data_IF_111115097532
#
_entry.id   IF_111115097532
#
_cell.length_a   1.000
_cell.length_b   1.000
_cell.length_c   1.000
_cell.angle_alpha   90.00
_cell.angle_beta   90.00
_cell.angle_gamma   90.00
#
_symmetry.space_group_name_H-M   'P 1'
#
loop_
_entity.id
_entity.type
_entity.pdbx_description
1 polymer ?
#
# COMPACT_ATOMS: atom_id res chain seq x y z
N UNK A 1 25.17 -42.18 -1.04
CA UNK A 1 25.47 -41.20 -2.10
C UNK A 1 24.68 -40.15 -1.41
N UNK A 2 25.19 -39.10 -0.54
CA UNK A 2 24.19 -38.04 -0.24
C UNK A 2 24.86 -37.17 -1.35
N UNK A 3 23.86 -36.37 -2.05
CA UNK A 3 24.35 -35.48 -3.11
C UNK A 3 24.30 -34.24 -1.94
N UNK A 4 25.45 -33.80 -1.95
CA UNK A 4 26.15 -32.44 -1.23
C UNK A 4 25.42 -31.13 -1.98
N UNK A 5 24.56 -30.56 -1.39
CA UNK A 5 23.25 -29.56 -2.43
C UNK A 5 23.80 -28.34 -1.94
N UNK A 6 25.04 -28.07 -1.87
CA UNK A 6 26.04 -26.79 -1.93
C UNK A 6 26.79 -26.75 -3.54
N UNK A 7 25.97 -26.67 -4.74
CA UNK A 7 26.38 -26.09 -5.46
C UNK A 7 26.03 -24.45 -5.38
N UNK A 8 26.62 -23.80 -4.85
CA UNK A 8 27.07 -22.59 -5.47
C UNK A 8 27.21 -22.27 -6.56
N UNK A 9 25.89 -21.27 -7.15
CA UNK A 9 25.75 -20.75 -8.94
C UNK A 9 26.48 -20.04 -8.75
N UNK A 10 27.20 -19.98 -10.12
CA UNK A 10 28.05 -19.17 -10.64
C UNK A 10 27.79 -17.66 -10.61
N UNK A 11 29.09 -17.52 -10.15
CA UNK A 11 28.93 -15.33 -9.45
C UNK A 11 28.77 -14.66 -11.22
N UNK A 12 27.20 -14.71 -11.64
CA UNK A 12 27.56 -13.31 -12.54
C UNK A 12 27.81 -12.25 -11.91
N UNK A 13 28.77 -12.53 -13.34
CA UNK A 13 29.35 -10.86 -12.71
C UNK A 13 28.97 -9.61 -12.48
N UNK A 14 28.70 -8.51 -11.89
CA UNK A 14 28.34 -7.96 -11.10
C UNK A 14 28.62 -6.37 -12.16
N UNK A 15 27.75 -6.21 -13.20
CA UNK A 15 27.25 -5.06 -13.99
C UNK A 15 27.08 -4.35 -13.24
N UNK A 16 27.70 -2.95 -12.83
CA UNK A 16 26.93 -2.00 -11.75
C UNK A 16 25.31 -1.76 -12.07
N UNK A 17 24.90 -2.13 -11.09
CA UNK A 17 23.48 -2.36 -11.41
C UNK A 17 23.08 -0.57 -11.27
N UNK A 18 22.18 -0.53 -12.15
CA UNK A 18 21.59 1.26 -12.63
C UNK A 18 21.09 1.47 -11.02
N UNK A 19 20.89 2.63 -10.45
CA UNK A 19 20.58 3.49 -9.40
C UNK A 19 19.16 3.33 -10.05
N UNK A 20 18.54 3.23 -8.44
CA UNK A 20 16.88 3.46 -8.44
C UNK A 20 16.77 5.06 -8.90
N UNK A 21 15.60 5.06 -9.82
CA UNK A 21 15.32 6.16 -10.48
C UNK A 21 15.05 7.46 -9.03
N UNK A 22 15.82 8.51 -9.34
CA UNK A 22 15.64 9.57 -7.44
C UNK A 22 15.45 10.87 -8.19
N UNK A 23 14.49 11.42 -7.95
CA UNK A 23 14.39 13.27 -7.93
C UNK A 23 14.24 13.93 -6.79
N UNK A 24 14.65 13.95 -5.62
CA UNK A 24 15.07 14.28 -4.68
C UNK A 24 15.55 13.55 -3.57
N UNK A 25 17.05 13.78 -3.18
CA UNK A 25 17.77 13.06 -2.41
C UNK A 25 17.81 13.06 -1.14
N UNK A 26 18.41 12.21 -0.14
CA UNK A 26 18.06 11.91 1.22
C UNK A 26 18.58 12.93 1.83
N UNK A 27 19.20 14.42 1.57
CA UNK A 27 19.51 15.59 1.63
C UNK A 27 18.69 17.16 1.30
N UNK A 28 17.61 16.58 0.47
CA UNK A 28 16.80 16.88 0.23
C UNK A 28 16.92 18.07 -0.69
N UNK A 29 18.05 17.70 -1.82
CA UNK A 29 18.39 18.12 -3.43
C UNK A 29 17.52 17.79 -4.15
N UNK A 30 16.76 18.66 -5.40
CA UNK A 30 16.35 18.27 -6.10
C UNK A 30 17.28 17.69 -7.48
N UNK A 31 16.91 16.98 -8.21
CA UNK A 31 18.12 15.90 -9.22
C UNK A 31 16.89 15.72 -10.70
N UNK A 32 17.40 16.21 -11.43
CA UNK A 32 16.50 16.31 -12.55
C UNK A 32 16.84 14.77 -13.05
N UNK A 33 15.78 14.01 -13.43
CA UNK A 33 15.68 12.55 -14.77
C UNK A 33 15.33 12.91 -16.05
N UNK A 34 15.84 12.81 -16.75
CA UNK A 34 15.38 13.06 -18.28
C UNK A 34 14.27 12.25 -18.80
N UNK A 35 13.77 10.94 -18.52
CA UNK A 35 13.11 10.07 -18.17
C UNK A 35 11.53 10.43 -17.65
N UNK A 36 12.04 11.07 -16.59
CA UNK A 36 10.64 11.20 -15.18
C UNK A 36 10.67 12.72 -15.15
N UNK A 37 10.23 13.72 -15.82
CA UNK A 37 10.02 14.71 -16.12
C UNK A 37 9.16 15.10 -14.78
N UNK A 38 9.15 15.93 -13.58
CA UNK A 38 8.17 16.44 -12.91
C UNK A 38 8.61 18.38 -12.38
N UNK A 39 7.34 18.64 -12.65
CA UNK A 39 7.22 20.26 -12.20
C UNK A 39 6.18 20.24 -11.10
N UNK A 40 6.86 20.87 -9.65
CA UNK A 40 5.78 21.20 -9.02
C UNK A 40 5.73 22.16 -8.46
N UNK A 41 4.60 23.00 -7.54
CA UNK A 41 4.78 24.82 -7.07
C UNK A 41 5.18 24.24 -5.43
N UNK A 42 5.32 25.25 -5.43
CA UNK A 42 5.45 24.47 -3.92
C UNK A 42 4.14 24.99 -2.75
N UNK A 43 3.26 24.81 -3.90
CA UNK A 43 1.90 24.05 -2.79
C UNK A 43 1.92 22.78 -2.73
N UNK A 44 1.96 22.29 -3.92
CA UNK A 44 2.13 20.54 -4.59
C UNK A 44 3.00 20.28 -3.33
N UNK A 45 4.07 20.76 -3.01
CA UNK A 45 4.87 20.30 -2.50
C UNK A 45 4.80 20.30 -1.14
N UNK A 46 4.57 21.14 -0.84
CA UNK A 46 3.30 21.15 0.72
C UNK A 46 2.54 20.40 1.06
N UNK A 47 1.89 20.55 0.05
CA UNK A 47 0.76 19.08 0.20
C UNK A 47 1.10 17.79 0.17
N UNK A 48 2.32 17.24 -0.30
CA UNK A 48 2.77 16.10 -0.39
C UNK A 48 3.62 15.94 1.19
N UNK A 49 4.08 16.94 1.50
CA UNK A 49 4.63 16.85 3.30
C UNK A 49 3.63 16.59 3.59
N UNK A 50 2.21 17.45 3.85
CA UNK A 50 1.34 17.40 4.82
C UNK A 50 1.13 16.11 4.80
N UNK A 51 0.44 15.22 3.53
CA UNK A 51 0.38 14.15 3.52
C UNK A 51 0.83 12.89 4.44
N UNK A 52 2.17 13.26 4.16
CA UNK A 52 3.28 12.39 4.58
C UNK A 52 3.57 12.25 5.95
N UNK A 53 2.91 13.55 6.75
CA UNK A 53 2.92 13.31 7.88
C UNK A 53 1.74 13.35 8.76
N UNK A 54 1.05 13.59 8.23
CA UNK A 54 -0.67 13.23 8.77
C UNK A 54 -0.76 11.36 8.58
N UNK A 55 -0.17 10.75 7.47
CA UNK A 55 -0.31 9.71 7.03
C UNK A 55 0.79 8.90 8.41
N UNK A 56 1.62 9.34 8.70
CA UNK A 56 2.74 8.61 9.41
C UNK A 56 2.10 8.79 10.95
N UNK A 57 1.23 9.92 10.77
CA UNK A 57 0.64 9.86 12.47
C UNK A 57 -0.73 9.10 12.71
N UNK A 58 -1.52 8.93 11.47
CA UNK A 58 -2.42 7.72 11.49
C UNK A 58 -1.75 6.42 11.66
N UNK A 59 -0.73 6.41 11.17
CA UNK A 59 0.18 4.93 11.59
C UNK A 59 0.93 4.66 13.12
N UNK A 60 1.14 5.69 13.70
CA UNK A 60 1.66 6.12 15.05
C UNK A 60 0.20 5.38 15.87
N UNK A 61 -0.86 6.30 15.84
CA UNK A 61 -1.80 6.36 16.55
C UNK A 61 -2.83 5.21 16.79
N UNK A 62 -2.63 4.44 15.41
CA UNK A 62 -2.94 3.25 15.26
C UNK A 62 -2.38 2.07 15.98
N UNK A 63 -1.04 1.85 15.90
CA UNK A 63 -0.31 1.56 17.15
C UNK A 63 -0.22 1.38 18.19
N UNK A 64 -0.08 2.66 18.71
CA UNK A 64 -0.74 3.15 20.26
C UNK A 64 -1.98 2.50 20.31
N UNK A 65 -2.92 2.39 19.70
CA UNK A 65 -4.42 1.90 19.99
C UNK A 65 -4.46 0.33 20.07
N UNK A 66 -3.60 -0.51 19.24
CA UNK A 66 -3.21 -1.59 19.31
C UNK A 66 -2.63 -2.73 20.76
N UNK A 67 -1.60 -0.96 21.28
CA UNK A 67 -1.32 -1.51 22.33
C UNK A 67 -2.07 -1.14 23.52
N UNK A 68 -2.87 -0.43 23.56
CA UNK A 68 -3.97 -0.50 24.43
C UNK A 68 -5.02 -0.93 24.07
N UNK A 69 -5.08 -2.10 23.47
CA UNK A 69 -6.03 -3.42 23.40
C UNK A 69 -7.29 -2.88 22.22
N UNK A 70 -7.08 -1.99 21.82
CA UNK A 70 -8.44 -1.46 20.94
C UNK A 70 -8.32 -1.87 19.65
N UNK A 71 -7.13 -2.35 19.11
CA UNK A 71 -7.33 -3.13 17.69
C UNK A 71 -6.35 -4.83 17.99
N UNK A 72 -7.43 -5.25 17.14
CA UNK A 72 -6.56 -6.87 16.90
C UNK A 72 -5.31 -7.29 16.71
N UNK A 73 -4.95 -5.99 15.70
CA UNK A 73 -3.28 -6.29 15.08
C UNK A 73 -3.09 -4.35 14.04
N UNK A 74 -2.32 -4.25 13.68
CA UNK A 74 -1.77 -3.50 12.46
C UNK A 74 -1.05 -3.61 12.07
N UNK A 75 -0.55 -3.15 10.38
CA UNK A 75 0.62 -3.54 9.86
C UNK A 75 0.68 -2.22 9.73
N UNK A 76 1.84 -2.00 10.17
CA UNK A 76 2.73 -0.62 10.47
C UNK A 76 3.31 0.21 8.68
N UNK A 77 3.10 1.04 8.47
CA UNK A 77 3.36 2.12 6.83
C UNK A 77 5.20 2.07 7.28
N UNK A 78 5.53 2.46 8.66
CA UNK A 78 6.77 3.32 9.16
C UNK A 78 7.81 3.17 8.09
N UNK A 79 8.28 4.12 7.59
CA UNK A 79 9.33 4.56 6.28
C UNK A 79 8.50 4.01 4.74
N UNK A 80 7.25 3.72 4.83
CA UNK A 80 7.05 3.80 3.03
C UNK A 80 6.11 5.01 2.87
N UNK A 81 5.94 5.83 3.29
CA UNK A 81 4.89 6.94 3.50
C UNK A 81 5.07 7.32 2.11
N UNK A 82 6.36 7.80 1.40
CA UNK A 82 6.86 8.62 0.21
C UNK A 82 6.22 7.51 -0.89
N UNK A 83 6.58 6.09 -0.82
CA UNK A 83 6.29 4.59 -1.83
C UNK A 83 4.41 5.17 -2.12
N UNK A 84 3.64 5.15 -1.15
CA UNK A 84 2.31 5.46 -0.88
C UNK A 84 2.04 6.68 -1.10
N UNK A 85 1.98 7.87 -0.80
CA UNK A 85 1.60 9.21 -0.64
C UNK A 85 1.75 9.70 -2.68
N UNK A 86 3.43 9.29 -3.05
CA UNK A 86 3.41 9.32 -4.44
C UNK A 86 3.05 8.46 -5.45
N UNK A 87 2.82 7.33 -5.54
CA UNK A 87 1.85 6.76 -5.96
C UNK A 87 0.30 7.17 -5.80
N UNK A 88 -0.48 7.25 -4.54
CA UNK A 88 -1.43 7.16 -4.25
C UNK A 88 -1.55 8.55 -5.30
N UNK A 89 -1.03 9.74 -4.83
CA UNK A 89 -1.36 11.01 -5.44
C UNK A 89 -0.95 11.13 -7.51
N UNK A 90 -0.73 10.12 -7.58
CA UNK A 90 0.00 9.80 -9.36
C UNK A 90 -1.67 9.41 -9.56
N UNK A 91 -2.49 9.44 -9.07
CA UNK A 91 -4.00 8.20 -9.79
C UNK A 91 -4.91 9.28 -9.79
N UNK A 92 -5.79 9.32 -10.41
CA UNK A 92 -6.87 9.68 -11.35
C UNK A 92 -8.16 9.71 -10.57
N UNK A 93 -9.49 10.46 -10.83
CA UNK A 93 -10.63 9.63 -9.92
C UNK A 93 -11.47 8.44 -11.19
N UNK A 94 -10.15 8.52 -12.14
CA UNK A 94 -11.07 7.16 -13.12
C UNK A 94 -9.62 5.95 -12.85
N UNK A 95 -8.92 5.96 -11.92
CA UNK A 95 -7.95 4.80 -11.70
C UNK A 95 -8.91 3.95 -10.50
N UNK A 96 -8.98 2.42 -10.53
CA UNK A 96 -9.07 2.32 -9.41
C UNK A 96 -7.68 1.20 -8.86
N UNK A 97 -7.26 0.80 -7.53
CA UNK A 97 -6.43 0.90 -6.36
C UNK A 97 -6.94 -0.96 -6.47
N UNK A 98 -6.15 -1.29 -6.07
CA UNK A 98 -5.75 -2.61 -5.37
C UNK A 98 -5.05 -2.95 -4.50
N UNK A 99 -5.07 -2.83 -3.29
CA UNK A 99 -4.30 -2.45 -2.19
C UNK A 99 -3.82 -4.10 -1.14
N UNK A 100 -3.35 -4.07 -0.50
CA UNK A 100 -2.74 -5.28 0.47
C UNK A 100 -3.24 -4.63 1.70
N UNK A 101 -2.87 -5.11 2.62
CA UNK A 101 -3.06 -4.76 4.19
C UNK A 101 -2.36 -3.49 4.81
N UNK A 102 -1.26 -2.91 4.24
CA UNK A 102 -0.29 -1.53 4.50
C UNK A 102 -0.84 -0.30 3.87
N UNK A 103 -1.26 -0.26 2.66
CA UNK A 103 -1.13 0.76 1.66
C UNK A 103 -2.51 2.25 2.59
N UNK A 104 -2.16 2.63 3.79
CA UNK A 104 -3.13 3.51 4.39
C UNK A 104 -2.63 4.76 3.71
N UNK A 105 -1.47 5.31 3.50
CA UNK A 105 -1.15 6.34 2.97
C UNK A 105 -1.96 6.52 1.44
N UNK A 106 -2.17 5.12 0.79
CA UNK A 106 -2.87 5.53 -0.44
C UNK A 106 -4.29 5.33 -0.37
N UNK A 107 -5.12 4.68 0.87
CA UNK A 107 -5.89 5.19 1.20
C UNK A 107 -6.37 6.19 1.41
N UNK A 108 -5.48 7.07 2.24
CA UNK A 108 -5.74 8.39 2.45
C UNK A 108 -5.26 9.49 1.23
N UNK A 109 -4.87 8.96 0.24
CA UNK A 109 -4.96 9.66 -1.25
C UNK A 109 -6.03 9.63 -2.11
N UNK A 110 -6.95 8.82 -1.15
CA UNK A 110 -8.15 7.92 -1.62
C UNK A 110 -9.83 8.72 -1.33
N UNK A 111 -8.90 9.41 -0.04
CA UNK A 111 -10.39 9.68 0.73
C UNK A 111 -10.91 9.14 1.50
N UNK A 112 -10.48 7.87 1.55
CA UNK A 112 -11.13 7.00 2.48
C UNK A 112 -10.56 7.22 4.09
N UNK A 113 -11.68 7.25 4.83
CA UNK A 113 -11.59 8.05 6.04
C UNK A 113 -10.76 6.80 6.96
N UNK A 114 -9.80 7.58 7.56
CA UNK A 114 -9.04 6.22 8.33
C UNK A 114 -10.03 5.63 9.56
N UNK A 115 -10.68 5.68 10.36
CA UNK A 115 -11.61 5.43 11.12
C UNK A 115 -11.93 4.02 10.35
N UNK A 116 -12.15 4.30 8.85
CA UNK A 116 -12.82 2.54 8.27
C UNK A 116 -12.06 1.75 8.39
N UNK A 117 -10.34 2.07 7.98
CA UNK A 117 -9.47 1.06 8.11
C UNK A 117 -9.34 0.95 10.02
N UNK A 118 -9.32 1.64 10.45
CA UNK A 118 -9.38 0.64 12.24
C UNK A 118 -10.53 0.09 12.43
N UNK A 119 -11.70 -0.11 12.02
CA UNK A 119 -12.70 -0.84 12.17
C UNK A 119 -12.33 -2.19 11.48
N UNK A 120 -11.65 -2.44 10.28
CA UNK A 120 -11.12 -3.62 9.81
C UNK A 120 -10.45 -4.47 10.86
N UNK A 121 -9.30 -3.50 11.11
CA UNK A 121 -8.02 -3.66 12.34
C UNK A 121 -8.91 -4.17 13.77
N UNK A 122 -9.58 -3.15 13.86
CA UNK A 122 -10.23 -3.68 15.08
C UNK A 122 -10.89 -4.96 15.46
N UNK A 123 -12.13 -5.58 14.01
CA UNK A 123 -12.60 -6.15 13.99
C UNK A 123 -14.27 -6.32 14.01
N UNK A 124 -14.60 -4.79 13.47
CA UNK A 124 -16.03 -4.38 13.80
C UNK A 124 -16.81 -4.41 12.38
N UNK A 125 -16.13 -4.46 11.52
CA UNK A 125 -16.80 -4.70 10.01
C UNK A 125 -15.64 -5.10 8.98
N UNK A 126 -16.48 -5.33 7.86
CA UNK A 126 -15.49 -5.83 6.36
C UNK A 126 -14.18 -4.80 5.97
N UNK A 127 -14.16 -3.93 6.41
CA UNK A 127 -13.87 -2.69 5.72
C UNK A 127 -14.80 -1.91 4.83
N UNK A 128 -15.99 -1.16 5.66
CA UNK A 128 -16.25 -0.09 5.68
C UNK A 128 -16.75 1.02 4.54
N UNK A 129 -16.18 0.70 3.61
CA UNK A 129 -16.20 2.06 2.80
C UNK A 129 -16.98 0.87 0.86
N UNK A 130 -17.25 1.82 0.45
CA UNK A 130 -17.34 1.49 -1.32
C UNK A 130 -16.54 1.59 -2.09
N UNK A 131 -16.14 0.80 -2.61
CA UNK A 131 -14.73 0.70 -3.29
C UNK A 131 -14.56 1.62 -4.85
N UNK A 132 -16.14 1.54 -5.18
CA UNK A 132 -16.55 2.75 -6.16
C UNK A 132 -16.22 4.18 -6.28
N UNK A 133 -16.56 4.67 -5.00
CA UNK A 133 -16.58 5.85 -4.27
C UNK A 133 -15.69 6.30 -4.18
N UNK A 134 -14.84 5.71 -3.89
CA UNK A 134 -13.07 5.79 -3.46
C UNK A 134 -12.36 5.49 -4.65
N UNK A 135 -12.07 4.68 -5.27
CA UNK A 135 -11.49 3.45 -6.74
C UNK A 135 -10.42 3.06 -5.83
N UNK A 136 -10.96 2.95 -4.45
CA UNK A 136 -10.09 2.04 -3.50
C UNK A 136 -10.47 1.02 -3.33
N UNK A 137 -10.07 -0.56 -3.31
CA UNK A 137 -10.95 -1.81 -3.43
C UNK A 137 -10.52 -2.04 -1.97
N UNK A 138 -11.01 -2.92 -1.15
CA UNK A 138 -10.91 -3.36 0.49
C UNK A 138 -9.75 -3.98 0.30
N UNK A 139 -9.35 -3.74 1.19
CA UNK A 139 -7.95 -4.55 1.82
C UNK A 139 -8.20 -5.97 1.31
N UNK A 140 -6.89 -6.49 0.76
CA UNK A 140 -6.71 -8.41 0.82
C UNK A 140 -5.75 -8.69 1.54
N UNK A 141 -6.20 -9.72 2.60
CA UNK A 141 -4.87 -10.47 3.28
C UNK A 141 -4.65 -11.28 2.60
N UNK A 142 -5.13 -12.01 1.98
CA UNK A 142 -4.45 -13.59 0.85
C UNK A 142 -3.61 -12.60 0.04
N UNK A 143 -2.34 -13.03 0.45
CA UNK A 143 -1.41 -12.24 -0.48
C UNK A 143 -1.03 -12.51 -1.80
N UNK A 144 -1.09 -11.75 -2.79
CA UNK A 144 -1.25 -11.78 -4.21
C UNK A 144 -1.97 -12.09 -4.91
N UNK A 145 -3.49 -12.47 -4.12
CA UNK A 145 -4.36 -12.43 -4.92
C UNK A 145 -5.24 -11.37 -5.81
N UNK A 146 -5.12 -10.13 -5.18
CA UNK A 146 -5.33 -9.08 -5.49
C UNK A 146 -4.87 -8.40 -6.99
N UNK A 147 -3.93 -9.06 -7.18
CA UNK A 147 -3.07 -9.10 -8.26
C UNK A 147 -3.51 -9.56 -9.67
N UNK A 148 -4.19 -10.47 -9.05
CA UNK A 148 -5.05 -11.18 -10.10
C UNK A 148 -6.59 -10.53 -10.87
N UNK A 149 -7.30 -9.89 -9.15
CA UNK A 149 -8.59 -9.15 -9.20
C UNK A 149 -7.91 -7.74 -9.80
N UNK A 150 -7.06 -7.08 -9.91
CA UNK A 150 -6.47 -5.77 -10.50
C UNK A 150 -6.48 -6.22 -12.32
N UNK A 151 -5.79 -7.39 -12.48
CA UNK A 151 -5.63 -7.60 -13.82
C UNK A 151 -6.98 -7.87 -14.26
N UNK A 152 -7.72 -8.51 -13.86
CA UNK A 152 -9.27 -8.80 -14.57
C UNK A 152 -9.80 -7.64 -14.59
N UNK A 153 -9.56 -6.78 -13.35
CA UNK A 153 -10.27 -5.17 -13.59
C UNK A 153 -9.67 -4.38 -15.10
N UNK A 154 -8.77 -4.26 -14.77
CA UNK A 154 -8.04 -3.89 -15.82
C UNK A 154 -7.97 -4.13 -17.02
N UNK A 155 -8.47 -5.06 -17.83
CA UNK A 155 -9.24 -6.39 -18.95
C UNK A 155 -10.23 -5.52 -18.99
N UNK A 156 -11.01 -5.41 -17.77
CA UNK A 156 -12.22 -4.49 -18.38
C UNK A 156 -12.48 -3.14 -18.63
N UNK A 157 -11.47 -2.64 -17.94
CA UNK A 157 -11.42 -1.14 -18.47
C UNK A 157 -11.07 -1.43 -20.10
N UNK A 158 -9.99 -2.17 -20.23
CA UNK A 158 -9.63 -2.54 -22.07
C UNK A 158 -11.23 -2.87 -22.52
N UNK A 159 -12.09 -3.80 -22.72
CA UNK A 159 -12.98 -3.95 -23.09
C UNK A 159 -14.13 -2.82 -23.02
N UNK A 160 -14.14 -1.75 -22.10
CA UNK A 160 -15.32 -0.63 -22.74
C UNK A 160 -14.59 -0.44 -23.50
N UNK A 161 -13.56 -0.12 -24.24
CA UNK A 161 -12.93 0.56 -25.19
C UNK A 161 -12.58 1.93 -24.68
N UNK A 162 -12.57 2.27 -23.76
CA UNK A 162 -12.49 3.69 -23.53
C UNK A 162 -10.65 4.21 -23.14
N UNK A 163 -10.26 3.12 -23.17
CA UNK A 163 -7.81 3.49 -23.70
C UNK A 163 -8.17 4.84 -24.33
N UNK A 164 -6.99 5.31 -24.30
CA UNK A 164 -6.70 7.18 -24.94
C UNK A 164 -7.54 8.26 -24.59
N UNK A 165 -9.52 8.22 -23.85
CA UNK A 165 -10.29 8.97 -24.10
C UNK A 165 -9.94 9.52 -22.53
N UNK A 166 -10.45 10.96 -22.68
CA UNK A 166 -10.41 11.63 -20.93
C UNK A 166 -10.77 10.96 -19.66
N UNK A 167 -12.11 10.02 -20.33
CA UNK A 167 -12.36 9.24 -18.97
C UNK A 167 -11.39 7.22 -18.98
N UNK A 168 -11.03 7.52 -19.88
CA UNK A 168 -9.65 6.06 -19.20
C UNK A 168 -9.19 5.90 -18.12
N UNK A 169 -9.25 4.93 -17.17
CA UNK A 169 -8.83 4.54 -16.48
C UNK A 169 -7.83 3.82 -16.70
N UNK A 170 -7.08 3.38 -15.22
CA UNK A 170 -6.35 2.26 -14.88
C UNK A 170 -6.36 1.42 -13.89
N UNK A 171 -5.90 0.34 -13.54
CA UNK A 171 -5.73 -0.23 -12.73
C UNK A 171 -4.01 -0.02 -12.09
N UNK A 172 -4.31 -0.33 -10.57
CA UNK A 172 -3.15 -0.46 -9.61
C UNK A 172 -2.94 -1.01 -8.75
N UNK A 173 -2.21 -2.25 -8.71
CA UNK A 173 -1.85 -3.31 -8.16
C UNK A 173 -1.06 -2.97 -7.04
N UNK A 174 -1.19 -3.01 -5.83
CA UNK A 174 -0.25 -2.47 -4.47
C UNK A 174 0.60 -4.07 -3.84
N UNK A 175 1.74 -4.58 -4.02
CA UNK A 175 2.37 -5.98 -3.09
C UNK A 175 3.68 -5.76 -2.46
N UNK A 176 3.86 -6.01 -1.54
CA UNK A 176 5.03 -6.36 -1.22
C UNK A 176 6.27 -7.16 -1.83
N UNK A 177 7.55 -7.33 -1.70
CA UNK A 177 8.74 -8.23 -1.55
C UNK A 177 8.22 -9.42 -2.07
N UNK A 178 7.70 -9.95 -0.43
CA UNK A 178 7.44 -11.50 -0.29
C UNK A 178 6.21 -12.49 -1.25
N UNK A 179 5.53 -11.10 -1.56
CA UNK A 179 4.27 -11.34 -2.84
C UNK A 179 4.39 -12.42 -3.88
N UNK A 180 5.84 -11.29 -4.45
CA UNK A 180 6.44 -12.03 -5.67
C UNK A 180 6.57 -13.02 -5.77
N UNK A 181 6.66 -14.03 -4.52
CA UNK A 181 7.15 -15.14 -4.63
C UNK A 181 5.49 -16.17 -4.69
N UNK A 182 4.01 -15.57 -5.20
CA UNK A 182 3.36 -16.31 -5.08
C UNK A 182 3.03 -16.63 -6.24
N UNK A 183 2.18 -17.36 -6.88
CA UNK A 183 1.53 -17.88 -7.87
C UNK A 183 0.56 -16.64 -8.62
N UNK A 184 -0.08 -16.34 -7.61
CA UNK A 184 -1.25 -15.57 -8.01
C UNK A 184 -0.39 -14.04 -8.82
N UNK A 185 0.96 -13.89 -8.50
CA UNK A 185 1.46 -12.36 -8.96
C UNK A 185 2.40 -12.91 -10.31
N UNK A 186 3.08 -13.83 -10.74
CA UNK A 186 3.10 -14.51 -11.98
C UNK A 186 2.18 -15.10 -12.65
N UNK A 187 0.98 -15.11 -12.73
CA UNK A 187 -0.32 -15.66 -13.09
C UNK A 187 -0.74 -13.92 -13.52
N UNK A 188 -0.63 -13.05 -12.90
CA UNK A 188 -1.21 -11.74 -12.92
C UNK A 188 -0.35 -11.13 -14.08
N UNK A 189 1.26 -11.12 -13.98
CA UNK A 189 2.20 -11.08 -15.05
C UNK A 189 1.69 -11.51 -16.70
N UNK A 190 1.39 -12.67 -16.11
CA UNK A 190 1.20 -13.08 -17.37
C UNK A 190 0.29 -12.82 -18.33
N UNK A 191 -0.80 -12.69 -17.66
CA UNK A 191 -2.71 -12.17 -18.03
C UNK A 191 -2.53 -10.85 -18.28
N UNK A 192 -1.80 -10.18 -17.99
CA UNK A 192 -1.64 -8.57 -17.88
C UNK A 192 -0.93 -8.20 -19.42
N UNK A 193 0.42 -8.98 -19.40
CA UNK A 193 0.70 -8.90 -20.49
C UNK A 193 0.71 -9.38 -21.79
N UNK A 194 -0.30 -10.28 -21.97
CA UNK A 194 -0.30 -10.97 -23.07
C UNK A 194 -2.06 -10.22 -23.59
N UNK A 195 -2.75 -9.88 -22.86
CA UNK A 195 -3.87 -9.08 -23.13
C UNK A 195 -3.23 -7.75 -23.00
N UNK A 196 -2.34 -7.08 -22.65
CA UNK A 196 -1.95 -5.71 -23.00
C UNK A 196 -2.91 -5.14 -21.89
N UNK A 197 -3.07 -5.13 -20.65
CA UNK A 197 -4.11 -4.74 -19.48
C UNK A 197 -3.57 -3.87 -18.77
N UNK A 198 -4.46 -2.31 -19.17
CA UNK A 198 -3.89 -1.01 -18.64
C UNK A 198 -3.72 -1.23 -16.96
N UNK A 199 -2.82 -1.70 -16.64
CA UNK A 199 -2.32 -1.96 -15.02
C UNK A 199 -1.31 -1.78 -14.73
N UNK A 200 -0.92 -0.78 -13.84
CA UNK A 200 0.35 -0.84 -13.01
C UNK A 200 0.79 -1.78 -11.80
N UNK A 201 1.85 -2.57 -11.90
CA UNK A 201 1.72 -3.41 -10.70
C UNK A 201 2.89 -2.14 -9.72
N UNK A 202 2.77 -2.23 -8.36
CA UNK A 202 3.50 -1.16 -7.36
C UNK A 202 4.03 -2.18 -6.69
N UNK A 203 5.06 -2.69 -6.40
CA UNK A 203 5.98 -3.64 -5.53
C UNK A 203 6.23 -2.40 -4.29
N UNK A 204 5.83 -2.66 -3.29
CA UNK A 204 6.76 -1.74 -2.04
C UNK A 204 7.29 -3.01 -1.73
N UNK A 205 8.70 -2.76 -2.53
CA UNK A 205 9.98 -3.54 -1.57
C UNK A 205 10.61 -2.61 -0.49
N UNK A 206 10.15 -3.63 1.06
CA UNK A 206 10.57 -2.90 2.37
C UNK A 206 11.73 -4.26 2.83
N UNK A 207 12.37 -4.82 1.83
CA UNK A 207 13.59 -5.58 2.20
C UNK A 207 13.53 -7.12 3.09
N UNK A 208 11.92 -6.85 3.26
CA UNK A 208 11.66 -8.18 4.70
C UNK A 208 10.16 -9.06 4.20
N UNK A 209 10.07 -10.29 3.92
CA UNK A 209 8.49 -11.18 4.08
C UNK A 209 8.46 -11.38 5.63
N UNK A 210 7.56 -11.06 6.37
CA UNK A 210 7.64 -10.92 7.93
C UNK A 210 9.47 -11.26 8.01
N UNK A 211 9.76 -11.45 8.29
CA UNK A 211 11.08 -12.03 9.08
C UNK A 211 12.28 -13.03 8.09
N UNK A 212 11.74 -13.35 6.46
CA UNK A 212 12.32 -13.35 5.33
C UNK A 212 13.05 -12.26 5.28
N UNK A 213 14.33 -12.41 4.59
CA UNK A 213 14.94 -11.49 4.36
C UNK A 213 14.69 -11.42 2.29
N UNK A 214 14.93 -10.17 1.53
CA UNK A 214 14.61 -10.00 0.49
C UNK A 214 15.89 -11.25 -0.62
N UNK A 215 17.06 -11.12 -0.28
CA UNK A 215 17.81 -12.30 -0.82
C UNK A 215 17.41 -13.85 -1.25
N UNK A 216 16.62 -14.02 0.18
CA UNK A 216 15.67 -15.33 0.35
C UNK A 216 14.37 -15.50 -0.35
N UNK A 217 14.10 -14.27 -1.00
CA UNK A 217 12.29 -14.13 -1.85
C UNK A 217 12.63 -14.26 -3.01
N UNK A 218 14.15 -13.38 -4.14
CA UNK A 218 14.63 -13.49 -5.19
C UNK A 218 16.15 -13.25 -5.06
N UNK A 219 16.67 -13.89 -6.22
CA UNK A 219 18.01 -13.66 -7.10
C UNK A 219 18.11 -12.36 -7.95
N UNK A 220 17.01 -11.96 -7.97
CA UNK A 220 17.48 -10.69 -8.90
C UNK A 220 16.56 -9.30 -8.52
N UNK A 221 16.82 -8.23 -8.28
CA UNK A 221 15.84 -7.12 -8.35
C UNK A 221 14.58 -7.20 -9.15
N UNK A 222 13.43 -6.81 -8.26
CA UNK A 222 12.03 -7.40 -8.31
C UNK A 222 11.42 -6.85 -9.71
N UNK A 223 11.78 -5.34 -9.80
CA UNK A 223 11.96 -4.73 -11.63
C UNK A 223 11.95 -5.66 -12.44
N UNK A 224 13.16 -6.51 -12.44
CA UNK A 224 13.84 -6.84 -13.74
C UNK A 224 12.87 -8.26 -13.99
N UNK A 225 12.11 -8.61 -13.14
CA UNK A 225 11.43 -9.74 -13.54
C UNK A 225 10.38 -9.54 -14.31
N UNK A 226 9.62 -8.13 -14.94
CA UNK A 226 8.74 -7.35 -15.27
C UNK A 226 9.38 -8.14 -16.99
N UNK A 227 10.76 -8.20 -17.11
CA UNK A 227 11.32 -8.26 -18.81
C UNK A 227 11.07 -9.82 -18.84
N UNK A 228 11.32 -11.24 -17.93
CA UNK A 228 10.68 -12.45 -18.27
C UNK A 228 8.99 -12.93 -18.72
N UNK A 229 8.33 -11.49 -18.87
CA UNK A 229 7.03 -11.83 -19.12
C UNK A 229 7.05 -10.69 -20.22
N UNK A 230 7.74 -10.30 -20.20
CA UNK A 230 7.69 -9.24 -21.98
C UNK A 230 7.41 -7.58 -21.40
N UNK A 231 7.24 -6.93 -20.88
CA UNK A 231 6.68 -5.90 -20.17
C UNK A 231 7.81 -5.11 -19.15
N UNK A 232 7.83 -3.51 -19.35
CA UNK A 232 9.14 -3.06 -18.68
C UNK A 232 9.12 -2.69 -17.48
N UNK A 233 9.81 -2.87 -16.42
CA UNK A 233 10.28 -2.80 -15.34
C UNK A 233 10.79 -1.25 -14.85
N UNK A 234 10.25 -0.74 -13.88
CA UNK A 234 11.40 0.13 -13.04
C UNK A 234 11.40 0.01 -11.65
N UNK A 235 12.70 0.53 -11.28
CA UNK A 235 12.91 0.84 -9.71
C UNK A 235 13.31 2.26 -9.07
N UNK A 236 12.40 2.30 -8.36
CA UNK A 236 12.37 3.60 -8.05
C UNK A 236 12.91 4.15 -6.16
N UNK A 237 13.64 4.70 -5.71
CA UNK A 237 13.94 5.38 -4.60
C UNK A 237 12.57 5.54 -4.00
N UNK A 238 11.92 4.56 -3.40
CA UNK A 238 10.61 4.39 -2.68
C UNK A 238 10.50 5.31 -1.40
N UNK A 239 11.60 5.92 -1.35
CA UNK A 239 11.60 7.30 0.10
C UNK A 239 11.87 8.61 -0.49
N UNK A 240 11.27 8.20 -2.03
CA UNK A 240 11.65 9.79 -2.47
C UNK A 240 10.26 10.05 -3.61
N UNK A 241 9.67 11.00 -2.66
CA UNK A 241 7.85 10.81 -3.03
C UNK A 241 7.65 11.48 -4.41
N UNK A 242 8.99 12.33 -4.82
CA UNK A 242 8.79 13.05 -6.21
C UNK A 242 8.84 12.05 -7.38
N UNK A 243 9.93 11.18 -7.19
CA UNK A 243 10.10 9.71 -7.76
C UNK A 243 9.44 8.78 -7.91
N UNK A 244 8.60 8.74 -6.50
CA UNK A 244 7.11 7.72 -6.79
C UNK A 244 6.59 8.50 -7.39
N UNK A 245 6.13 9.65 -7.06
CA UNK A 245 4.95 10.40 -8.45
C UNK A 245 5.42 10.59 -9.50
N UNK A 246 6.34 11.00 -9.87
CA UNK A 246 6.84 11.02 -11.45
C UNK A 246 6.82 9.66 -12.05
N UNK A 247 6.71 8.67 -11.37
CA UNK A 247 7.25 7.32 -11.90
C UNK A 247 5.75 6.46 -12.33
N UNK A 248 5.13 7.41 -11.38
CA UNK A 248 3.38 6.38 -11.21
C UNK A 248 2.64 7.01 -12.19
N UNK A 249 2.88 8.00 -12.52
CA UNK A 249 1.79 9.24 -13.36
C UNK A 249 2.49 8.93 -14.81
N UNK A 250 3.57 8.73 -15.25
CA UNK A 250 4.23 8.08 -16.66
C UNK A 250 3.33 6.92 -16.70
N UNK A 251 3.77 5.69 -15.43
CA UNK A 251 2.95 4.66 -15.52
C UNK A 251 1.62 4.15 -15.99
N UNK A 252 0.89 4.83 -14.98
CA UNK A 252 -0.61 5.13 -15.04
C UNK A 252 -1.12 5.25 -16.69
N UNK A 253 -0.10 6.64 -16.88
CA UNK A 253 -0.40 7.43 -18.37
C UNK A 253 -0.16 6.47 -19.70
N UNK A 254 0.69 5.83 -19.30
CA UNK A 254 0.66 4.90 -20.65
C UNK A 254 -0.24 3.56 -20.62
N UNK A 255 -0.42 3.52 -19.39
CA UNK A 255 -1.42 1.79 -19.30
C UNK A 255 -3.23 2.39 -19.69
N UNK A 256 -3.32 3.74 -19.43
CA UNK A 256 -4.53 4.34 -19.81
C UNK A 256 -4.23 4.71 -21.31
N UNK A 257 -3.49 4.77 -21.80
CA UNK A 257 -2.82 4.98 -23.18
C UNK A 257 -3.04 3.53 -24.19
N UNK A 258 -2.92 2.79 -23.43
CA UNK A 258 -3.06 1.08 -24.16
C UNK A 258 -1.20 0.48 -24.60
N UNK A 259 -0.43 1.14 -23.62
CA UNK A 259 0.80 0.53 -23.55
C UNK A 259 1.06 -0.56 -22.94
N UNK A 260 0.33 -1.06 -22.04
CA UNK A 260 -0.03 -2.11 -21.36
C UNK A 260 0.32 -2.45 -20.27
N UNK A 261 0.83 -3.10 -19.29
CA UNK A 261 1.41 -3.17 -17.96
C UNK A 261 2.67 -2.77 -17.82
N UNK A 262 3.10 -2.17 -16.22
CA UNK A 262 4.42 -1.83 -16.17
C UNK A 262 4.34 -2.02 -14.44
N UNK A 263 5.93 -2.58 -14.68
CA UNK A 263 6.00 -3.10 -12.91
C UNK A 263 6.78 -1.97 -12.55
N UNK A 264 6.74 -0.91 -11.16
CA UNK A 264 7.22 -0.42 -10.46
C UNK A 264 7.96 -1.08 -9.33
N UNK A 265 9.30 -0.94 -8.84
CA UNK A 265 9.85 -1.59 -7.44
C UNK A 265 9.97 -0.39 -6.64
N UNK A 266 8.96 0.03 -5.84
CA UNK A 266 9.93 1.06 -5.30
C UNK A 266 10.78 0.54 -3.61
N UNK A 267 11.61 0.83 -3.82
CA UNK A 267 12.96 0.36 -3.43
C UNK A 267 12.82 0.94 -1.62
N UNK A 268 12.15 0.41 -0.67
CA UNK A 268 12.17 0.73 0.55
C UNK A 268 12.11 0.32 1.88
N UNK A 269 11.88 0.47 2.81
CA UNK A 269 12.22 -0.28 3.93
C UNK A 269 11.46 0.05 5.15
N UNK A 270 10.55 -0.96 6.01
CA UNK A 270 10.00 -1.06 6.46
C UNK A 270 10.32 -0.68 8.37
N UNK A 271 10.44 0.60 8.58
CA UNK A 271 11.25 0.34 9.78
C UNK A 271 9.97 0.24 10.60
N UNK A 272 8.94 -0.21 11.25
CA UNK A 272 8.30 -0.73 12.05
C UNK A 272 8.55 -2.17 12.18
N UNK A 273 7.52 -3.19 12.59
CA UNK A 273 7.17 -4.43 12.67
C UNK A 273 6.63 -4.82 11.89
N UNK A 274 6.71 -5.88 11.37
CA UNK A 274 5.74 -6.87 10.40
C UNK A 274 4.42 -6.27 10.69
N UNK A 275 3.76 -6.53 11.47
CA UNK A 275 2.40 -5.78 12.50
C UNK A 275 3.02 -5.73 13.73
N UNK A 276 1.90 -5.81 14.58
CA UNK A 276 2.02 -4.93 16.50
C UNK A 276 1.70 -6.47 16.94
N UNK A 277 2.42 -7.39 16.38
CA UNK A 277 2.27 -8.86 16.79
C UNK A 277 3.64 -9.52 16.40
N UNK A 278 4.77 -9.06 15.79
CA UNK A 278 5.91 -9.02 15.16
C UNK A 278 6.99 -8.42 16.26
N UNK A 279 7.94 -9.50 16.37
CA UNK A 279 9.61 -8.84 17.20
C UNK A 279 10.51 -8.52 16.17
N UNK A 280 10.78 -7.36 15.22
CA UNK A 280 11.62 -7.75 14.51
C UNK A 280 13.15 -7.99 14.66
N UNK A 281 13.89 -7.65 16.37
CA UNK A 281 14.85 -7.66 16.92
C UNK A 281 15.04 -9.12 16.94
N UNK A 282 14.72 -9.90 16.39
CA UNK A 282 14.73 -11.52 16.53
C UNK A 282 15.16 -11.66 15.15
N UNK A 283 15.35 -11.11 14.43
CA UNK A 283 16.36 -11.50 12.46
C UNK A 283 16.09 -9.85 12.21
N UNK A 284 16.50 -9.08 12.59
CA UNK A 284 17.16 -7.64 11.70
C UNK A 284 18.00 -6.95 12.28
N UNK A 285 18.80 -6.27 12.52
CA UNK A 285 20.08 -5.51 12.60
C UNK A 285 19.53 -4.44 13.23
N UNK A 286 20.19 -3.85 14.17
CA UNK A 286 19.48 -2.44 14.74
C UNK A 286 20.36 -1.62 13.36
N UNK A 287 21.53 -1.62 13.28
CA UNK A 287 22.85 -0.95 12.33
C UNK A 287 21.76 -0.58 10.88
N UNK A 288 21.07 -1.65 9.97
CA UNK A 288 20.51 -1.94 9.22
C UNK A 288 18.71 -0.62 9.11
N UNK A 289 18.38 -0.48 10.46
CA UNK A 289 17.15 0.10 10.67
C UNK A 289 17.39 2.00 10.63
N UNK A 290 18.76 2.13 11.81
CA UNK A 290 19.27 3.15 11.82
C UNK A 290 20.20 3.96 10.35
N UNK A 291 20.26 3.15 9.47
CA UNK A 291 20.76 3.45 7.91
C UNK A 291 19.43 4.26 7.09
N UNK A 292 18.68 3.17 7.28
CA UNK A 292 17.11 4.00 6.82
C UNK A 292 16.19 4.63 7.08
N UNK A 293 17.00 4.91 8.68
CA UNK A 293 16.12 6.54 9.87
C UNK A 293 16.48 7.68 8.50
N UNK A 294 17.96 7.58 8.78
CA UNK A 294 18.76 8.97 7.73
C UNK A 294 18.30 8.95 5.92
N UNK A 295 17.29 8.22 5.91
CA UNK A 295 16.43 7.92 4.29
C UNK A 295 15.14 8.24 4.61
N UNK A 296 14.57 9.08 6.10
CA UNK A 296 13.12 9.16 5.96
C UNK A 296 12.56 9.94 4.70
N UNK A 297 11.50 9.68 4.47
CA UNK A 297 10.83 10.27 3.38
C UNK A 297 10.52 12.22 3.75
N UNK A 298 10.09 12.13 5.09
CA UNK A 298 9.40 13.37 6.04
C UNK A 298 10.74 14.48 5.84
N UNK A 299 11.85 13.82 6.40
CA UNK A 299 12.66 14.79 6.68
C UNK A 299 13.36 15.30 5.56
N UNK A 300 12.78 14.26 4.23
CA UNK A 300 13.81 14.68 3.10
C UNK A 300 12.75 15.97 2.50
N UNK A 301 11.87 15.55 2.81
CA UNK A 301 11.05 16.86 1.95
C UNK A 301 11.60 18.16 3.03
N UNK A 302 10.99 17.96 4.17
CA UNK A 302 10.99 19.17 5.22
C UNK A 302 12.40 19.74 4.78
N UNK A 303 14.17 19.00 4.74
CA UNK A 303 14.72 20.02 3.84
C UNK A 303 14.81 20.33 2.37
N UNK A 304 14.19 19.72 1.70
CA UNK A 304 13.78 20.64 0.25
C UNK A 304 13.25 21.71 0.64
N UNK A 305 11.61 21.42 1.10
CA UNK A 305 10.53 22.86 1.56
C UNK A 305 11.62 24.08 2.52
N UNK A 306 12.48 23.47 3.54
CA UNK A 306 13.28 24.57 4.07
C UNK A 306 14.45 25.21 3.68
N UNK A 307 15.10 24.46 2.52
CA UNK A 307 16.61 25.15 1.61
C UNK A 307 16.10 25.86 0.67
N UNK A 308 14.86 25.70 0.20
CA UNK A 308 14.33 26.44 -1.08
C UNK A 308 13.64 27.63 -0.48
N UNK A 309 13.62 28.50 0.80
CA UNK A 309 12.50 28.99 1.44
C UNK A 309 10.92 28.89 1.26
N UNK A 310 10.22 27.86 1.06
CA UNK A 310 9.43 27.10 -0.12
C UNK A 310 7.98 27.35 1.38
N UNK A 311 8.75 26.84 2.69
CA UNK A 311 7.70 26.83 3.72
C UNK A 311 8.26 27.59 5.14
N UNK A 312 7.03 28.12 5.58
CA UNK A 312 8.33 28.76 6.91
C UNK A 312 7.50 27.88 8.27
N UNK A 313 8.07 28.38 9.49
CA UNK A 313 7.48 27.42 11.06
C UNK A 313 6.23 27.63 11.18
N UNK A 314 5.40 28.53 10.44
CA UNK A 314 4.07 28.35 10.95
C UNK A 314 3.34 27.53 9.98
N UNK A 315 3.72 27.43 8.77
CA UNK A 315 3.17 25.88 7.58
C UNK A 315 3.50 24.70 8.61
N UNK A 316 5.10 24.48 9.17
CA UNK A 316 5.07 23.42 9.77
C UNK A 316 4.56 23.09 11.30
N UNK A 317 4.09 24.23 11.97
CA UNK A 317 3.55 24.15 13.18
C UNK A 317 2.02 23.38 12.91
N UNK A 318 1.19 23.79 11.57
CA UNK A 318 0.15 23.74 11.32
C UNK A 318 -0.28 22.58 11.08
N UNK A 319 0.75 22.19 10.32
CA UNK A 319 0.55 20.46 10.12
C UNK A 319 1.09 19.63 10.82
N UNK A 320 1.97 20.11 11.93
CA UNK A 320 1.38 19.45 13.07
C UNK A 320 0.48 19.17 14.16
N UNK A 321 -0.31 20.74 13.88
CA UNK A 321 -0.88 20.94 15.00
C UNK A 321 -2.53 19.96 13.87
N UNK A 322 -2.38 20.08 12.73
CA UNK A 322 -3.56 18.93 12.21
C UNK A 322 -2.98 17.47 12.16
N UNK A 323 -2.53 17.21 12.36
CA UNK A 323 -1.40 15.82 12.59
C UNK A 323 -2.29 14.80 14.08
N UNK A 324 -2.21 16.11 14.93
CA UNK A 324 -1.99 15.85 16.48
C UNK A 324 -3.87 15.98 16.29
N UNK A 325 -4.67 16.61 15.57
CA UNK A 325 -6.47 16.89 15.80
C UNK A 325 -6.35 15.23 15.01
N UNK A 326 -6.22 14.77 14.23
CA UNK A 326 -6.42 13.65 13.47
C UNK A 326 -6.34 12.59 14.26
N UNK A 327 -5.05 12.48 15.11
CA UNK A 327 -4.86 11.58 16.20
C UNK A 327 -5.91 11.66 17.04
N UNK A 328 -6.33 12.62 17.81
CA UNK A 328 -7.53 12.47 18.86
C UNK A 328 -8.41 12.24 17.99
N UNK A 329 -8.76 12.75 16.96
CA UNK A 329 -10.26 11.89 16.17
C UNK A 329 -9.97 10.72 16.21
N UNK A 330 -9.07 9.92 15.53
CA UNK A 330 -9.12 8.61 15.33
C UNK A 330 -8.91 7.63 16.80
N UNK A 331 -8.37 8.71 17.77
CA UNK A 331 -8.72 7.78 19.39
C UNK A 331 -9.91 8.10 19.83
N UNK A 332 -10.64 9.03 19.54
CA UNK A 332 -12.27 9.18 20.01
C UNK A 332 -13.11 8.15 19.10
N UNK A 333 -13.08 8.20 18.07
CA UNK A 333 -13.55 7.61 16.79
C UNK A 333 -13.12 5.86 17.18
N UNK A 334 -12.25 5.27 17.25
CA UNK A 334 -12.25 3.95 17.41
C UNK A 334 -12.80 3.68 18.85
N UNK A 335 -12.50 4.55 19.44
CA UNK A 335 -12.93 4.16 21.23
C UNK A 335 -14.71 4.06 21.19
N UNK A 336 -15.35 4.79 20.42
CA UNK A 336 -16.79 4.96 20.07
C UNK A 336 -17.77 4.08 19.28
N UNK A 337 -16.54 3.22 18.36
CA UNK A 337 -16.86 2.06 17.40
C UNK A 337 -17.44 1.04 18.36
N UNK A 338 -19.25 1.23 17.62
CA UNK A 338 -19.34 0.17 18.18
C UNK A 338 -19.37 -1.65 18.25
N UNK A 339 -19.46 -2.35 19.27
CA UNK A 339 -19.41 -4.16 18.40
C UNK A 339 -20.45 -4.27 17.41
N UNK A 340 -20.01 -4.99 16.31
CA UNK A 340 -21.10 -5.70 15.52
C UNK A 340 -22.05 -6.05 16.48
N UNK A 341 -23.79 -6.18 15.78
CA UNK A 341 -24.31 -7.28 16.41
C UNK A 341 -24.38 -8.36 15.81
N UNK A 342 -24.40 -9.36 16.89
CA UNK A 342 -23.95 -10.77 16.75
C UNK A 342 -24.77 -11.31 15.41
N UNK A 343 -26.09 -11.08 14.92
CA UNK A 343 -26.55 -11.25 13.77
C UNK A 343 -26.00 -10.52 12.36
N UNK A 344 -25.01 -9.94 12.31
CA UNK A 344 -24.72 -9.25 11.59
C UNK A 344 -23.84 -9.95 10.51
N UNK A 345 -23.04 -11.02 11.12
CA UNK A 345 -22.34 -12.12 10.85
C UNK A 345 -22.79 -13.04 9.15
N UNK A 346 -24.44 -12.60 9.03
CA UNK A 346 -25.33 -13.59 8.10
C UNK A 346 -25.75 -12.31 7.05
N UNK A 347 -25.38 -11.13 7.20
CA UNK A 347 -25.33 -10.20 6.22
C UNK A 347 -24.51 -10.36 4.99
N UNK A 348 -24.64 -9.64 3.86
CA UNK A 348 -24.10 -9.35 3.09
C UNK A 348 -23.17 -10.64 2.09
N UNK A 349 -23.51 -11.49 2.52
CA UNK A 349 -23.07 -13.24 2.15
C UNK A 349 -23.25 -13.64 0.85
N UNK A 350 -24.94 -12.82 0.19
CA UNK A 350 -25.21 -13.06 -0.75
C UNK A 350 -26.30 -11.93 -1.29
N UNK A 351 -26.55 -11.54 -2.42
CA UNK A 351 -27.02 -10.23 -2.78
C UNK A 351 -28.50 -10.36 -2.81
N UNK A 352 -29.08 -11.72 -2.95
CA UNK A 352 -30.33 -11.74 -2.31
C UNK A 352 -30.49 -12.89 -1.23
N UNK A 353 -32.11 -12.86 -0.24
CA UNK A 353 -32.12 -14.05 0.65
C UNK A 353 -31.59 -15.46 0.00
N UNK A 354 -30.98 -15.69 0.55
CA UNK A 354 -30.53 -17.27 0.59
C UNK A 354 -31.26 -18.18 1.76
N UNK A 355 -31.70 -18.98 0.95
CA UNK A 355 -32.31 -20.10 2.45
C UNK A 355 -32.00 -20.72 3.17
N UNK A 356 -30.86 -20.95 3.29
CA UNK A 356 -29.84 -21.59 4.72
C UNK A 356 -29.13 -20.03 5.21
N UNK A 357 -28.88 -19.54 4.42
CA UNK A 357 -28.46 -18.66 5.37
C UNK A 357 -29.97 -18.18 6.34
N UNK A 358 -30.81 -18.08 5.48
CA UNK A 358 -32.00 -17.35 6.68
C UNK A 358 -32.48 -18.63 7.95
N UNK A 359 -32.13 -19.56 7.71
CA UNK A 359 -32.50 -20.42 8.22
C UNK A 359 -30.99 -20.70 9.32
N UNK A 360 -30.05 -20.58 9.28
CA UNK A 360 -28.94 -20.67 10.05
C UNK A 360 -28.86 -19.47 10.49
N UNK A 361 -29.52 -18.26 10.47
CA UNK A 361 -29.24 -17.00 10.92
C UNK A 361 -31.03 -16.69 12.11
N UNK A 362 -31.74 -17.73 11.98
CA UNK A 362 -32.79 -18.07 12.56
C UNK A 362 -32.68 -18.89 13.92
N UNK A 363 -31.80 -20.14 13.43
CA UNK A 363 -31.08 -20.92 14.95
C UNK A 363 -30.76 -20.06 15.50
N UNK A 364 -29.89 -19.46 15.04
CA UNK A 364 -28.00 -18.13 15.79
C UNK A 364 -29.47 -17.60 17.01
N UNK A 365 -30.68 -16.93 16.04
CA UNK A 365 -31.08 -16.22 16.98
C UNK A 365 -31.80 -16.90 18.12
N UNK A 366 -32.40 -17.83 17.67
CA UNK A 366 -33.14 -18.70 18.95
C UNK A 366 -32.06 -19.27 20.34
N UNK A 367 -30.78 -19.32 19.95
CA UNK A 367 -29.51 -19.85 20.41
C UNK A 367 -29.33 -18.23 20.99
N UNK A 368 -28.85 -17.83 20.52
CA UNK A 368 -29.09 -16.35 21.86
C UNK A 368 -30.37 -15.84 22.35
N UNK A 369 -31.27 -15.73 22.00
CA UNK A 369 -32.69 -15.49 23.32
C UNK A 369 -32.61 -16.73 24.00
N UNK A 370 -32.27 -18.09 24.17
CA UNK A 370 -32.11 -19.08 25.19
C UNK A 370 -31.30 -18.57 26.37
N UNK A 371 -30.33 -17.62 26.35
CA UNK A 371 -29.44 -17.46 27.45
C UNK A 371 -29.98 -15.93 28.60
N UNK A 372 -30.91 -15.26 27.52
CA UNK A 372 -31.91 -14.18 28.31
C UNK A 372 -33.34 -15.29 28.77
N UNK A 373 -34.03 -15.54 28.46
CA UNK A 373 -34.54 -16.83 29.63
C UNK A 373 -34.17 -17.60 30.73
N UNK A 374 -32.37 -18.02 30.46
CA UNK A 374 -31.41 -18.64 32.10
C UNK A 374 -31.25 -17.18 33.07
N UNK A 375 -31.53 -16.34 33.02
CA UNK A 375 -30.79 -15.11 33.70
C UNK A 375 -32.48 -14.92 34.52
N UNK A 376 -33.50 -14.70 33.63
CA UNK A 376 -34.79 -14.50 34.22
C UNK A 376 -35.12 -15.44 35.51
N UNK A 377 -35.26 -16.94 35.29
CA UNK A 377 -34.97 -17.67 36.03
C UNK A 377 -34.47 -17.68 37.17
#
# INVERSE_FOLDING_TARGET
MTIDSVRGAPATAATAEPEPVRLLTPEGERVDHPDYPLELTADDVRALYRDLVITRRIDLEAVALTRQGELGLWASLLGQEAAQIGSGRACTEHDMVFPTYREHGVAWCRDVNPLNLLGLFRGVNHGGWDPAEHGFHLYTVVIGSQTLHATGYAMGIQRDGVLGSPSAGAAIAYFGDGATSQGDVNEAFVFASVFNAPIVFFCQNNQWAISEPLEKQSRIPLYKRAQGYGFPGVRVDGNDVFACLAVTRKALEAARTGQGPMLIEAYTYRMGAHTTTDDPTRYRMKAEEESWKLKDPIERVKAYLTRGDLADAAFFDGVEADAKDVAAELRKGCLAMPDPEPLSMFEHVYAERHPLMTEEQEKFAAYLASFEEEVAS
#
